data_IF_757426312291
#
_entry.id   IF_757426312291
#
_cell.length_a   1.000
_cell.length_b   1.000
_cell.length_c   1.000
_cell.angle_alpha   90.00
_cell.angle_beta   90.00
_cell.angle_gamma   90.00
#
_symmetry.space_group_name_H-M   'P 1'
#
loop_
_entity.id
_entity.type
_entity.pdbx_description
1 polymer ?
#
# COMPACT_ATOMS: atom_id res chain seq x y z
N UNK A 1 -19.31 -40.83 -35.97
CA UNK A 1 -18.19 -41.05 -37.20
C UNK A 1 -18.99 -42.05 -37.89
N UNK A 2 -19.16 -41.70 -39.45
CA UNK A 2 -19.38 -43.34 -39.98
C UNK A 2 -18.38 -43.95 -39.90
N UNK A 3 -18.21 -44.93 -40.47
CA UNK A 3 -17.48 -46.14 -41.04
C UNK A 3 -16.78 -45.17 -42.42
N UNK A 4 -17.28 -44.44 -43.11
CA UNK A 4 -16.82 -43.60 -44.21
C UNK A 4 -15.51 -42.79 -44.07
N UNK A 5 -15.54 -42.53 -42.71
CA UNK A 5 -14.90 -41.03 -42.31
C UNK A 5 -13.36 -41.66 -42.28
N UNK A 6 -13.34 -42.91 -41.66
CA UNK A 6 -11.78 -43.40 -41.01
C UNK A 6 -11.35 -43.61 -42.21
N UNK A 7 -11.58 -43.99 -43.65
CA UNK A 7 -11.07 -44.30 -45.10
C UNK A 7 -10.61 -43.03 -45.77
N UNK A 8 -10.74 -42.21 -44.95
CA UNK A 8 -10.50 -40.41 -46.26
C UNK A 8 -9.24 -40.18 -45.23
N UNK A 9 -8.90 -40.30 -44.09
CA UNK A 9 -7.67 -40.51 -43.36
C UNK A 9 -6.53 -40.31 -44.25
N UNK A 10 -6.34 -41.34 -45.20
CA UNK A 10 -4.87 -41.17 -45.96
C UNK A 10 -4.79 -39.78 -47.20
N UNK A 11 -5.73 -39.47 -47.27
CA UNK A 11 -5.21 -37.63 -47.48
C UNK A 11 -5.53 -36.70 -47.15
N UNK A 12 -5.43 -36.54 -45.92
CA UNK A 12 -5.28 -35.74 -44.72
C UNK A 12 -7.01 -35.05 -44.69
N UNK A 13 -6.90 -34.30 -43.46
CA UNK A 13 -8.18 -34.11 -43.02
C UNK A 13 -8.18 -32.85 -43.66
N UNK A 14 -9.80 -32.26 -44.30
CA UNK A 14 -10.34 -30.97 -44.30
C UNK A 14 -10.66 -30.01 -43.39
N UNK A 15 -10.51 -28.75 -43.57
CA UNK A 15 -10.25 -28.12 -42.63
C UNK A 15 -11.75 -27.50 -42.10
N UNK A 16 -12.81 -28.21 -42.79
CA UNK A 16 -13.70 -27.92 -42.35
C UNK A 16 -14.48 -29.15 -41.60
N UNK A 17 -13.97 -30.64 -41.39
CA UNK A 17 -14.08 -31.56 -40.70
C UNK A 17 -12.92 -31.13 -39.50
N UNK A 18 -11.91 -30.66 -39.19
CA UNK A 18 -10.84 -30.20 -38.67
C UNK A 18 -11.60 -29.89 -37.63
N UNK A 19 -12.13 -28.19 -37.91
CA UNK A 19 -13.07 -27.31 -37.07
C UNK A 19 -14.76 -27.93 -36.48
N UNK A 20 -14.86 -29.38 -36.93
CA UNK A 20 -15.90 -29.57 -36.84
C UNK A 20 -15.38 -30.90 -35.60
N UNK A 21 -14.05 -31.51 -35.65
CA UNK A 21 -13.34 -32.45 -34.56
C UNK A 21 -13.33 -31.58 -33.60
N UNK A 22 -12.69 -30.08 -33.58
CA UNK A 22 -12.19 -29.46 -32.44
C UNK A 22 -13.25 -28.77 -31.82
N UNK A 23 -14.36 -28.30 -32.57
CA UNK A 23 -15.43 -28.06 -31.55
C UNK A 23 -16.46 -29.17 -30.84
N UNK A 24 -16.32 -30.57 -31.48
CA UNK A 24 -16.93 -31.24 -30.58
C UNK A 24 -15.92 -31.87 -29.55
N UNK A 25 -14.44 -31.96 -29.68
CA UNK A 25 -13.64 -32.81 -29.07
C UNK A 25 -12.63 -31.35 -28.61
N UNK A 26 -13.03 -30.26 -27.96
CA UNK A 26 -11.87 -29.05 -27.54
C UNK A 26 -10.34 -29.41 -26.76
N UNK A 27 -10.22 -30.92 -26.18
CA UNK A 27 -9.49 -31.33 -25.77
C UNK A 27 -8.50 -32.39 -26.33
N UNK A 28 -9.02 -32.60 -28.09
CA UNK A 28 -8.22 -32.97 -28.62
C UNK A 28 -7.24 -32.24 -29.46
N UNK A 29 -5.89 -31.82 -29.28
CA UNK A 29 -4.68 -31.58 -29.89
C UNK A 29 -4.93 -31.66 -31.46
N UNK A 30 -5.25 -30.59 -32.31
CA UNK A 30 -5.71 -30.78 -33.50
C UNK A 30 -4.22 -30.79 -34.40
N UNK A 31 -2.82 -30.86 -33.71
CA UNK A 31 -1.76 -30.74 -34.92
C UNK A 31 -1.52 -32.39 -35.06
N UNK A 32 -1.53 -32.87 -33.56
CA UNK A 32 -1.66 -34.48 -33.81
C UNK A 32 -2.31 -35.17 -34.98
N UNK A 33 -3.77 -34.43 -34.53
CA UNK A 33 -4.82 -35.44 -35.41
C UNK A 33 -4.29 -35.27 -37.27
N UNK A 34 -3.29 -33.62 -37.20
CA UNK A 34 -3.06 -33.56 -38.91
C UNK A 34 -1.87 -34.16 -38.93
N UNK A 35 -0.60 -33.85 -37.94
CA UNK A 35 0.73 -34.87 -38.25
C UNK A 35 1.05 -35.87 -37.83
N UNK A 36 0.01 -36.35 -36.83
CA UNK A 36 0.77 -37.96 -35.69
C UNK A 36 1.89 -37.38 -34.79
N UNK A 37 2.15 -35.96 -35.12
CA UNK A 37 3.36 -35.15 -34.03
C UNK A 37 3.02 -35.32 -32.76
N UNK A 38 3.52 -35.23 -31.19
CA UNK A 38 3.05 -34.67 -30.19
C UNK A 38 2.07 -35.60 -29.69
N UNK A 39 1.19 -34.72 -28.42
CA UNK A 39 0.63 -35.81 -27.41
C UNK A 39 -0.90 -35.47 -28.59
N UNK A 40 -2.09 -36.57 -28.55
CA UNK A 40 -3.38 -36.93 -28.98
C UNK A 40 -4.42 -35.53 -27.83
N UNK A 41 -4.11 -35.67 -26.74
CA UNK A 41 -5.12 -34.52 -26.10
C UNK A 41 -4.03 -33.33 -26.00
N UNK A 42 -4.59 -32.23 -25.88
CA UNK A 42 -4.07 -30.76 -25.94
C UNK A 42 -3.75 -31.08 -23.93
N UNK A 43 -2.60 -31.24 -23.24
CA UNK A 43 -1.90 -31.04 -21.93
C UNK A 43 -2.68 -30.07 -21.71
N UNK A 44 -4.06 -29.91 -21.45
CA UNK A 44 -4.35 -28.50 -20.09
C UNK A 44 -3.20 -28.76 -18.95
N UNK A 45 -2.18 -27.85 -18.70
CA UNK A 45 -1.76 -27.51 -17.40
C UNK A 45 -2.23 -27.07 -16.78
N UNK A 46 -3.93 -27.43 -16.77
CA UNK A 46 -4.49 -27.66 -14.91
C UNK A 46 -4.02 -28.36 -14.64
N UNK A 47 -3.57 -28.87 -14.23
CA UNK A 47 -2.73 -29.20 -12.39
C UNK A 47 -3.61 -27.96 -11.61
N UNK A 48 -4.33 -28.52 -10.77
CA UNK A 48 -4.44 -27.26 -10.34
C UNK A 48 -3.20 -27.26 -8.94
N UNK A 49 -2.72 -25.66 -9.01
CA UNK A 49 -1.30 -25.44 -8.69
C UNK A 49 -1.80 -25.15 -7.07
N UNK A 50 -2.31 -26.09 -6.42
CA UNK A 50 -2.43 -26.33 -5.35
C UNK A 50 -1.12 -25.75 -4.84
N UNK A 51 -0.82 -24.68 -3.59
CA UNK A 51 0.27 -24.42 -2.68
C UNK A 51 1.78 -24.16 -3.45
N UNK A 52 1.98 -23.52 -5.18
CA UNK A 52 3.08 -22.64 -5.35
C UNK A 52 2.53 -21.42 -4.63
N UNK A 53 3.10 -21.10 -3.48
CA UNK A 53 3.56 -19.48 -3.58
C UNK A 53 3.89 -18.95 -4.48
N UNK A 54 2.52 -18.10 -4.89
CA UNK A 54 3.24 -16.80 -5.96
C UNK A 54 4.01 -15.70 -5.70
N UNK A 55 5.49 -15.80 -6.01
CA UNK A 55 6.11 -14.76 -5.84
C UNK A 55 5.23 -13.09 -5.96
N UNK A 56 5.43 -12.54 -4.43
CA UNK A 56 4.51 -10.71 -4.43
C UNK A 56 5.43 -10.44 -4.98
N UNK A 57 5.94 -9.85 -5.38
CA UNK A 57 6.64 -8.64 -6.25
C UNK A 57 6.67 -7.48 -5.58
N UNK A 58 6.53 -6.92 -4.55
CA UNK A 58 6.55 -5.99 -3.28
C UNK A 58 7.81 -4.79 -3.80
N UNK A 59 7.96 -3.64 -3.92
CA UNK A 59 9.00 -2.85 -3.57
C UNK A 59 8.98 -2.54 -2.34
N UNK A 60 10.31 -2.89 -1.55
CA UNK A 60 10.58 -2.22 -0.32
C UNK A 60 11.58 -0.72 -0.69
N UNK A 61 10.84 0.35 0.27
CA UNK A 61 12.14 1.50 0.33
C UNK A 61 12.37 1.67 1.50
N UNK A 62 13.24 2.13 1.51
CA UNK A 62 13.98 2.72 3.09
C UNK A 62 13.79 3.93 3.10
N UNK A 63 12.87 4.27 4.55
CA UNK A 63 12.62 5.86 4.47
C UNK A 63 13.27 6.14 6.16
N UNK A 64 13.08 7.41 6.14
CA UNK A 64 13.89 7.91 7.14
C UNK A 64 12.78 8.01 8.67
N UNK A 65 13.58 7.06 9.79
CA UNK A 65 13.03 7.27 11.21
C UNK A 65 13.39 8.14 11.81
N UNK A 66 12.07 9.20 11.99
CA UNK A 66 12.46 10.06 13.47
C UNK A 66 11.88 9.13 14.98
N UNK A 67 12.48 9.00 15.35
CA UNK A 67 12.33 8.36 16.72
C UNK A 67 12.41 9.35 18.10
N UNK A 68 11.76 9.02 18.65
CA UNK A 68 11.47 10.13 19.92
C UNK A 68 12.64 11.20 20.54
N UNK A 69 14.00 10.60 20.14
CA UNK A 69 15.48 11.38 20.41
C UNK A 69 15.59 12.36 19.04
N UNK A 70 14.79 11.99 18.25
CA UNK A 70 15.05 12.66 17.32
C UNK A 70 14.60 14.27 16.57
N UNK A 71 13.41 14.14 17.96
CA UNK A 71 11.95 14.88 17.59
C UNK A 71 12.61 16.71 17.82
N UNK A 72 13.72 16.87 18.85
CA UNK A 72 13.75 18.16 18.65
C UNK A 72 15.04 18.49 17.29
N UNK A 73 16.02 17.88 16.88
CA UNK A 73 16.61 17.39 16.16
C UNK A 73 15.90 18.44 14.63
N UNK A 74 14.65 16.72 14.40
CA UNK A 74 13.84 17.07 13.30
C UNK A 74 13.10 18.42 13.18
N UNK A 75 12.68 18.92 14.11
CA UNK A 75 12.17 20.51 14.02
C UNK A 75 12.73 21.62 13.08
N UNK A 76 14.30 21.40 13.28
CA UNK A 76 15.11 22.58 12.88
C UNK A 76 15.43 21.75 11.33
N UNK A 77 15.85 20.50 11.42
CA UNK A 77 17.19 19.75 10.09
C UNK A 77 15.79 19.41 9.54
N UNK A 78 14.47 19.01 9.70
CA UNK A 78 13.58 18.94 8.37
C UNK A 78 13.78 19.02 6.63
N UNK A 79 14.43 20.01 6.82
CA UNK A 79 14.81 20.73 5.30
C UNK A 79 16.18 20.28 5.13
N UNK A 80 17.18 19.82 5.66
CA UNK A 80 18.47 20.03 5.85
C UNK A 80 18.77 18.40 5.04
N UNK A 81 19.21 18.30 3.90
CA UNK A 81 19.43 17.15 3.22
C UNK A 81 20.98 16.16 4.12
N UNK A 82 21.25 16.97 4.25
CA UNK A 82 22.59 16.46 5.21
C UNK A 82 21.95 15.71 6.84
N UNK A 83 21.00 16.22 7.61
CA UNK A 83 20.66 16.04 8.52
C UNK A 83 19.44 15.06 8.06
N UNK A 84 18.91 14.84 7.20
CA UNK A 84 18.01 13.86 6.82
C UNK A 84 18.65 12.56 6.56
N UNK A 85 19.96 12.54 6.11
CA UNK A 85 20.59 11.50 5.43
C UNK A 85 21.38 10.54 6.77
N UNK A 86 21.51 11.18 8.15
CA UNK A 86 21.90 10.61 9.15
C UNK A 86 20.87 10.38 9.70
N UNK A 87 19.47 10.32 9.44
CA UNK A 87 18.75 9.41 10.33
C UNK A 87 18.67 8.28 9.98
N UNK A 88 18.17 7.39 10.76
CA UNK A 88 17.96 5.95 10.84
C UNK A 88 17.14 5.83 9.66
N UNK A 89 17.24 4.70 8.65
CA UNK A 89 16.57 4.00 7.58
C UNK A 89 15.54 2.75 7.84
N UNK A 90 14.65 2.87 8.11
CA UNK A 90 13.81 1.29 7.93
C UNK A 90 13.23 1.14 6.81
N UNK A 91 12.74 -0.40 6.65
CA UNK A 91 12.12 -0.64 5.42
C UNK A 91 10.95 -0.68 5.41
N UNK A 92 10.13 -0.32 4.17
CA UNK A 92 9.05 0.21 3.67
C UNK A 92 8.57 -0.69 2.76
N UNK A 93 7.30 -1.49 3.08
CA UNK A 93 6.80 -2.19 1.74
C UNK A 93 5.83 -1.43 1.10
N UNK A 94 5.55 -1.09 -0.14
CA UNK A 94 5.00 -0.33 -1.03
C UNK A 94 4.64 -0.91 -1.94
N UNK A 95 2.89 -0.65 -2.10
CA UNK A 95 2.40 -2.20 -3.35
C UNK A 95 2.73 -0.98 -4.73
N UNK A 96 2.86 -0.11 -4.81
CA UNK A 96 3.28 0.68 -5.88
C UNK A 96 4.36 1.57 -5.92
N UNK A 97 5.25 1.82 -6.78
CA UNK A 97 6.35 2.97 -6.53
C UNK A 97 5.57 4.20 -6.51
N UNK A 98 5.33 4.44 -5.03
CA UNK A 98 4.31 5.77 -4.87
C UNK A 98 5.49 7.23 -4.82
N UNK A 99 4.32 8.40 -5.76
CA UNK A 99 5.57 9.52 -5.56
C UNK A 99 4.82 10.29 -4.18
N UNK A 100 5.67 10.56 -3.69
CA UNK A 100 5.51 11.28 -2.57
C UNK A 100 7.01 11.27 -1.49
N UNK A 101 7.01 11.99 -0.44
CA UNK A 101 7.99 11.87 0.94
C UNK A 101 7.47 11.00 1.78
N UNK A 102 8.11 10.03 2.05
CA UNK A 102 7.73 9.20 2.97
C UNK A 102 8.41 8.92 4.16
N UNK A 103 8.29 9.29 5.31
CA UNK A 103 9.07 9.15 6.95
C UNK A 103 7.99 8.46 7.64
N UNK A 104 8.98 7.94 8.45
CA UNK A 104 8.26 7.03 9.47
C UNK A 104 8.68 7.53 11.02
N UNK A 105 7.90 8.06 11.74
CA UNK A 105 7.87 8.34 13.30
C UNK A 105 7.40 7.33 14.59
N UNK A 106 8.08 7.56 15.29
CA UNK A 106 7.69 7.18 16.51
C UNK A 106 6.92 7.56 17.66
N UNK A 107 6.13 6.63 17.85
CA UNK A 107 4.91 7.64 18.73
C UNK A 107 5.30 7.67 20.24
N UNK A 108 5.28 8.66 20.48
CA UNK A 108 5.34 9.41 22.02
C UNK A 108 4.28 9.74 23.06
N UNK A 109 4.71 9.50 23.64
CA UNK A 109 3.17 9.53 24.68
C UNK A 109 2.00 8.85 24.48
N UNK A 110 1.18 8.79 25.05
CA UNK A 110 -0.51 8.54 25.44
C UNK A 110 -1.89 8.97 24.70
N UNK A 111 -1.84 10.08 24.12
CA UNK A 111 -2.81 10.73 23.51
C UNK A 111 -3.57 10.40 22.52
N UNK A 112 -3.04 9.11 21.94
CA UNK A 112 -3.71 8.52 20.83
C UNK A 112 -4.10 6.84 21.68
N UNK A 113 -4.11 6.68 22.75
CA UNK A 113 -4.11 5.29 23.48
C UNK A 113 -5.68 5.71 24.23
N UNK A 114 -6.47 5.08 23.80
CA UNK A 114 -7.96 4.95 24.15
C UNK A 114 -8.04 3.53 24.23
N UNK A 115 -7.45 2.64 24.43
CA UNK A 115 -7.46 1.07 25.16
C UNK A 115 -7.97 0.31 24.02
N UNK A 116 -8.46 0.92 22.64
CA UNK A 116 -9.37 -0.15 21.48
C UNK A 116 -8.11 -0.46 20.58
N UNK A 117 -8.54 -1.14 19.34
CA UNK A 117 -7.67 -1.51 18.21
C UNK A 117 -6.84 -0.71 17.66
N UNK A 118 -7.69 0.69 17.51
CA UNK A 118 -7.36 1.77 16.77
C UNK A 118 -6.23 2.60 17.73
N UNK A 119 -6.05 2.32 19.07
CA UNK A 119 -4.57 2.96 19.66
C UNK A 119 -3.29 2.81 18.94
N UNK A 120 -2.87 4.09 19.03
CA UNK A 120 -1.21 4.01 18.90
C UNK A 120 -0.51 3.83 20.38
N UNK A 121 0.57 3.46 20.86
CA UNK A 121 1.23 3.42 21.76
C UNK A 121 2.38 4.08 21.61
N UNK A 122 3.18 4.49 23.18
CA UNK A 122 4.14 4.65 22.65
C UNK A 122 5.47 3.95 22.18
N UNK A 123 5.97 3.95 21.33
CA UNK A 123 7.12 3.31 20.42
C UNK A 123 6.63 2.75 19.74
N UNK A 124 4.86 2.51 19.23
CA UNK A 124 4.97 1.92 17.70
C UNK A 124 5.35 3.41 16.44
N UNK A 125 5.54 2.52 15.80
CA UNK A 125 6.18 3.06 14.55
C UNK A 125 4.95 3.67 13.27
N UNK A 126 4.74 4.71 12.84
CA UNK A 126 3.86 5.23 11.98
C UNK A 126 4.42 5.14 10.52
N UNK A 127 4.51 4.58 9.25
CA UNK A 127 4.89 4.97 8.04
C UNK A 127 3.65 5.81 7.48
N UNK A 128 4.19 7.02 7.06
CA UNK A 128 3.45 8.22 7.18
C UNK A 128 3.99 8.70 5.68
N UNK A 129 3.16 9.65 5.07
CA UNK A 129 2.89 10.18 3.84
C UNK A 129 3.13 11.96 3.74
N UNK A 130 4.03 12.85 3.51
CA UNK A 130 3.87 14.20 3.27
C UNK A 130 2.55 14.28 2.76
N UNK A 131 1.80 15.34 3.23
CA UNK A 131 0.45 16.19 2.45
C UNK A 131 1.50 17.22 1.81
N UNK A 132 1.57 17.55 0.44
CA UNK A 132 1.95 18.54 -0.01
C UNK A 132 1.12 20.02 0.53
N UNK A 133 2.24 21.27 0.50
CA UNK A 133 1.32 21.99 1.41
C UNK A 133 0.13 22.86 0.82
N UNK A 134 0.31 22.86 -0.52
CA UNK A 134 -0.79 23.43 -1.55
C UNK A 134 -2.14 22.64 -1.07
N UNK A 135 -2.08 21.04 -0.86
CA UNK A 135 -3.52 21.07 -0.81
C UNK A 135 -4.25 20.88 1.13
N UNK A 136 -2.84 21.30 1.95
CA UNK A 136 -3.67 22.22 3.05
C UNK A 136 -4.56 23.18 2.90
N UNK A 137 -4.71 24.14 1.83
CA UNK A 137 -4.63 25.11 1.97
C UNK A 137 -6.15 25.39 1.30
N UNK A 138 -6.44 24.04 0.67
CA UNK A 138 -7.36 23.99 -0.37
C UNK A 138 -8.88 22.91 -0.31
N UNK A 139 -7.59 21.90 0.67
CA UNK A 139 -8.40 20.67 0.93
C UNK A 139 -9.05 20.26 1.92
N UNK A 140 -10.30 19.99 2.40
CA UNK A 140 -11.11 19.68 4.08
C UNK A 140 -10.50 18.72 4.33
N UNK A 141 -8.79 18.22 5.17
CA UNK A 141 -8.18 17.00 5.66
C UNK A 141 -9.44 16.15 6.53
N UNK A 142 -10.46 16.24 7.48
CA UNK A 142 -10.77 15.98 8.22
C UNK A 142 -11.91 15.16 7.78
N UNK A 143 -12.35 15.16 6.51
CA UNK A 143 -13.33 14.34 5.70
C UNK A 143 -12.51 12.97 5.26
N UNK A 144 -11.11 12.72 5.04
CA UNK A 144 -10.56 11.58 4.68
C UNK A 144 -10.99 10.35 6.19
N UNK A 145 -11.01 11.15 7.03
CA UNK A 145 -10.97 9.65 8.89
C UNK A 145 -9.62 9.47 8.66
N UNK A 146 -8.48 10.11 8.39
CA UNK A 146 -7.24 9.44 8.61
C UNK A 146 -6.64 9.71 9.89
N UNK A 147 -5.73 9.31 10.83
CA UNK A 147 -4.66 9.55 11.50
C UNK A 147 -3.71 10.35 10.98
N UNK A 148 -3.47 11.22 11.47
CA UNK A 148 -1.96 12.57 10.86
C UNK A 148 -0.78 12.53 11.74
N UNK A 149 0.09 12.39 11.54
CA UNK A 149 1.66 13.36 11.97
C UNK A 149 1.49 14.60 11.58
N UNK A 150 2.01 15.32 13.02
CA UNK A 150 1.69 16.81 12.56
C UNK A 150 2.68 17.59 12.89
N UNK A 151 3.76 18.26 12.83
CA UNK A 151 4.69 18.96 12.62
C UNK A 151 4.73 20.50 12.98
N UNK A 152 4.33 20.69 13.68
CA UNK A 152 4.52 21.97 14.37
C UNK A 152 5.67 22.61 15.54
N UNK A 153 5.57 23.57 15.32
CA UNK A 153 6.93 24.36 15.92
C UNK A 153 6.91 24.57 17.08
N UNK A 154 5.85 24.04 18.12
CA UNK A 154 5.99 23.34 19.13
C UNK A 154 6.82 21.91 19.64
N UNK A 155 6.49 21.05 18.20
CA UNK A 155 6.89 19.82 18.28
C UNK A 155 5.74 18.85 17.40
N UNK A 156 6.54 17.43 17.56
CA UNK A 156 5.47 16.71 16.52
C UNK A 156 4.57 15.68 17.39
N UNK A 157 3.44 15.87 16.99
CA UNK A 157 2.25 15.35 17.28
C UNK A 157 1.25 14.34 16.20
N UNK A 158 0.79 13.53 17.10
CA UNK A 158 -0.03 12.53 16.30
C UNK A 158 -1.82 12.55 16.60
N UNK A 159 -2.34 13.12 15.46
CA UNK A 159 -3.69 13.27 15.98
C UNK A 159 -4.91 12.82 15.08
N UNK A 160 -6.02 13.16 14.96
CA UNK A 160 -6.88 12.97 14.64
C UNK A 160 -7.61 14.05 13.86
N UNK A 161 -7.70 14.87 12.47
CA UNK A 161 -8.41 16.10 12.43
C UNK A 161 -9.36 15.79 12.23
N UNK A 162 -10.10 16.39 13.03
CA UNK A 162 -11.85 16.22 13.07
C UNK A 162 -12.25 17.55 12.31
N UNK A 163 -12.02 18.84 12.28
CA UNK A 163 -12.53 20.09 11.41
C UNK A 163 -10.94 20.56 10.73
N UNK A 164 -11.70 20.86 9.68
CA UNK A 164 -10.95 22.03 8.74
C UNK A 164 -11.56 23.44 8.64
N UNK A 165 -10.77 24.92 9.03
CA UNK A 165 -11.44 26.17 8.70
C UNK A 165 -10.53 26.38 7.71
N UNK A 166 -10.78 26.30 6.38
CA UNK A 166 -10.06 26.91 5.14
C UNK A 166 -9.59 28.42 5.32
N UNK A 167 -10.80 28.73 5.58
CA UNK A 167 -11.02 30.24 5.56
C UNK A 167 -10.16 31.07 6.77
N UNK A 168 -10.33 30.56 7.95
CA UNK A 168 -9.41 31.02 8.85
C UNK A 168 -8.07 30.20 9.30
N UNK A 169 -7.89 29.50 8.47
CA UNK A 169 -6.32 28.65 7.95
C UNK A 169 -6.05 28.16 9.13
N UNK A 170 -6.94 26.81 10.27
CA UNK A 170 -7.08 26.47 11.28
C UNK A 170 -7.58 25.14 11.19
N UNK A 171 -6.94 23.89 11.71
CA UNK A 171 -7.27 22.69 11.74
C UNK A 171 -7.78 22.36 13.82
N UNK A 172 -8.89 21.43 13.61
CA UNK A 172 -9.53 21.38 14.97
C UNK A 172 -8.80 19.73 15.22
N UNK A 173 -8.03 19.39 16.07
CA UNK A 173 -7.13 18.10 16.23
C UNK A 173 -7.96 17.60 17.77
N UNK A 174 -7.58 16.18 17.17
CA UNK A 174 -8.82 15.28 18.32
C UNK A 174 -7.39 14.26 18.84
N UNK A 175 -8.04 14.25 19.77
CA UNK A 175 -6.44 12.97 20.72
C UNK A 175 -7.66 11.50 20.97
N UNK A 176 -7.52 10.34 20.18
CA UNK A 176 -8.42 9.53 20.94
C UNK A 176 -7.97 9.31 22.39
N UNK A 177 -7.48 9.50 23.42
CA UNK A 177 -7.45 9.48 24.58
C UNK A 177 -8.35 10.32 24.98
N UNK A 178 -9.32 10.09 26.20
CA UNK A 178 -10.52 11.50 26.46
C UNK A 178 -10.00 12.24 27.48
N UNK A 179 -8.78 11.76 27.90
CA UNK A 179 -8.03 12.80 28.80
C UNK A 179 -7.52 14.08 28.09
N UNK A 180 -6.98 14.03 26.94
CA UNK A 180 -6.61 15.07 26.14
C UNK A 180 -7.62 15.98 25.06
N UNK A 181 -8.52 17.00 25.44
CA UNK A 181 -9.53 17.71 25.43
C UNK A 181 -8.86 18.38 23.67
N UNK A 182 -10.13 18.22 22.77
CA UNK A 182 -9.75 18.99 21.52
C UNK A 182 -9.00 19.79 21.52
N UNK A 183 -8.28 20.48 20.20
CA UNK A 183 -7.33 21.57 20.14
C UNK A 183 -7.50 22.08 18.83
N UNK A 184 -7.75 23.76 19.00
CA UNK A 184 -7.42 24.62 17.42
C UNK A 184 -6.29 24.62 17.39
N UNK A 185 -5.51 24.74 16.10
CA UNK A 185 -4.31 24.91 15.61
C UNK A 185 -4.25 25.66 14.02
N UNK A 186 -3.58 26.93 14.38
CA UNK A 186 -3.19 27.83 13.27
C UNK A 186 -2.03 26.83 12.38
N UNK A 187 -2.78 26.75 10.96
CA UNK A 187 -1.99 25.87 9.68
C UNK A 187 -0.36 26.80 9.64
N UNK A 188 -0.49 28.42 10.15
CA UNK A 188 0.83 29.27 9.63
C UNK A 188 1.60 28.57 10.93
N UNK A 189 1.71 28.07 12.00
CA UNK A 189 2.39 27.42 13.01
C UNK A 189 2.74 25.64 12.44
N UNK A 190 2.09 25.59 11.81
CA UNK A 190 2.57 23.91 10.86
C UNK A 190 3.39 23.84 10.39
N UNK A 191 4.25 22.95 10.03
CA UNK A 191 5.55 23.00 9.36
C UNK A 191 5.28 21.87 7.85
N UNK A 192 4.96 20.68 8.75
CA UNK A 192 4.22 19.36 7.95
C UNK A 192 3.15 18.46 8.29
N UNK A 193 2.39 18.30 7.51
CA UNK A 193 1.27 17.15 7.84
C UNK A 193 1.50 16.11 6.91
N UNK A 194 1.46 14.91 7.59
CA UNK A 194 1.50 13.83 6.88
C UNK A 194 0.74 13.02 7.23
N UNK A 195 -0.14 11.98 6.61
CA UNK A 195 -1.45 11.10 6.83
C UNK A 195 -0.56 9.78 6.97
N UNK A 196 -1.12 9.10 8.19
CA UNK A 196 -0.73 7.76 8.67
C UNK A 196 -0.98 6.88 7.42
N UNK A 197 -0.06 5.86 7.09
CA UNK A 197 -0.66 4.44 6.26
C UNK A 197 -0.83 3.58 6.78
N UNK A 198 0.37 3.49 7.90
CA UNK A 198 0.61 1.75 8.47
C UNK A 198 1.23 2.19 9.49
N UNK A 199 0.66 1.07 10.45
CA UNK A 199 1.34 1.30 12.39
C UNK A 199 1.70 -0.26 12.61
N UNK A 200 3.09 -0.33 12.99
CA UNK A 200 3.52 -1.08 13.35
C UNK A 200 4.19 -1.36 14.87
N UNK A 201 3.73 -2.34 15.87
CA UNK A 201 3.75 -2.35 16.74
C UNK A 201 4.69 -3.52 16.90
N UNK A 202 6.44 -2.55 17.77
CA UNK A 202 7.22 -3.79 18.30
C UNK A 202 6.52 -4.25 19.57
N UNK A 203 6.90 -5.77 19.75
CA UNK A 203 6.97 -6.41 20.45
C UNK A 203 8.03 -5.72 22.01
N UNK A 204 7.40 -5.20 23.05
CA UNK A 204 8.16 -4.88 23.81
C UNK A 204 8.19 -6.36 25.07
N UNK A 205 9.82 -6.95 25.19
CA UNK A 205 9.59 -7.89 26.18
C UNK A 205 10.32 -7.62 27.20
#
# INVERSE_FOLDING_TARGET
LSRGFVNVLGDGISSKSLNKISQAFPELNTLWLTTGEGEMLKTTNNTPQYNEATPIQQDVVYIPLVNQFAYAGYLDGYTDASYMEQLPKIPFIVDKEGHGNYIAFEVKGDSMNNGTEESYLEGDRLYCREIAPYLWATSKLHLRKWDFVIVHTDGIIVKRIIDHDVENHTITIHSLNDMYPDRVIDLCDVKQIFNVIESVRPRRR
#
